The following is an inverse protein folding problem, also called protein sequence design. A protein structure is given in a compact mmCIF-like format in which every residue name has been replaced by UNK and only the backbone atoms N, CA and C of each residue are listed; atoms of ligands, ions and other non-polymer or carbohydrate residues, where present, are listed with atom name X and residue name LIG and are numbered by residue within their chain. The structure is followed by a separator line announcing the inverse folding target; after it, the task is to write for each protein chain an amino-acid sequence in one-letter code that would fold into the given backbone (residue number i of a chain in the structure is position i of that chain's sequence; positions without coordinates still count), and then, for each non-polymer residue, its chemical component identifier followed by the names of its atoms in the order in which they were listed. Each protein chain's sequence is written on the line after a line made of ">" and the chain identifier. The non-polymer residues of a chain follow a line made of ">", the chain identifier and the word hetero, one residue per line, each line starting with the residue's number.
data_IF_772335807485
#
_entry.id   IF_772335807485
#
_cell.length_a   1.000
_cell.length_b   1.000
_cell.length_c   1.000
_cell.angle_alpha   90.00
_cell.angle_beta   90.00
_cell.angle_gamma   90.00
#
_symmetry.space_group_name_H-M   'P 1'
#
loop_
_entity.id
_entity.type
_entity.pdbx_description
1 polymer ?
#
# COMPACT_ATOMS: atom_id res chain seq x y z
N UNK A 1 20.11 0.34 -16.37
CA UNK A 1 18.74 0.11 -16.73
C UNK A 1 18.10 0.92 -14.76
N UNK A 2 17.23 1.95 -15.27
CA UNK A 2 16.66 2.45 -14.08
C UNK A 2 16.01 1.70 -12.99
N UNK A 3 15.96 0.69 -12.12
CA UNK A 3 15.25 0.27 -11.67
C UNK A 3 14.05 1.43 -10.41
N UNK A 4 13.01 1.26 -11.60
CA UNK A 4 11.20 1.93 -10.44
C UNK A 4 11.00 1.26 -9.41
N UNK A 5 10.44 1.52 -8.37
CA UNK A 5 9.95 0.85 -7.18
C UNK A 5 8.77 0.91 -7.37
N UNK A 6 7.43 -0.36 -7.21
CA UNK A 6 6.55 -0.15 -7.51
C UNK A 6 5.56 0.96 -6.67
N UNK A 7 6.63 1.46 -5.64
CA UNK A 7 5.51 2.22 -5.17
C UNK A 7 5.43 3.80 -5.68
N UNK A 8 6.89 3.93 -6.13
CA UNK A 8 7.52 5.40 -7.10
C UNK A 8 6.26 5.44 -8.69
N UNK A 9 6.46 4.15 -9.00
CA UNK A 9 4.82 3.99 -10.14
C UNK A 9 3.86 4.75 -9.56
N UNK A 10 3.03 3.74 -8.86
CA UNK A 10 2.34 4.19 -7.97
C UNK A 10 1.84 5.75 -7.45
N UNK A 11 3.16 6.08 -7.05
CA UNK A 11 2.88 7.61 -6.46
C UNK A 11 2.67 8.53 -7.48
N UNK A 12 2.61 8.21 -9.01
CA UNK A 12 1.85 9.04 -9.96
C UNK A 12 0.46 8.91 -10.37
N UNK A 13 0.08 8.23 -9.54
CA UNK A 13 -1.65 7.85 -9.45
C UNK A 13 -2.67 8.79 -8.20
N UNK A 14 -2.99 10.13 -8.67
CA UNK A 14 -3.83 11.05 -8.74
C UNK A 14 -4.88 10.16 -7.29
N UNK A 15 -4.99 10.45 -6.16
CA UNK A 15 -5.98 10.08 -4.90
C UNK A 15 -6.94 10.60 -5.21
N UNK A 16 -8.43 9.87 -5.74
CA UNK A 16 -9.62 10.41 -5.49
C UNK A 16 -10.38 10.20 -4.41
N UNK A 17 -9.70 10.05 -3.18
CA UNK A 17 -10.42 9.60 -1.79
C UNK A 17 -10.47 11.37 -1.06
N UNK A 18 -11.52 11.31 -0.31
CA UNK A 18 -11.49 12.74 0.32
C UNK A 18 -9.96 12.11 1.51
N UNK A 19 -9.86 13.61 1.40
CA UNK A 19 -8.23 13.49 2.40
C UNK A 19 -8.54 13.12 3.62
N UNK A 20 -9.50 13.93 4.46
CA UNK A 20 -9.75 13.58 5.56
C UNK A 20 -10.55 12.12 5.85
N UNK A 21 -10.81 11.18 5.20
CA UNK A 21 -10.79 9.85 5.13
C UNK A 21 -9.18 9.11 5.08
N UNK A 22 -8.36 9.43 4.46
CA UNK A 22 -7.29 8.54 3.92
C UNK A 22 -6.22 8.79 5.63
N UNK A 23 -6.53 7.61 6.07
CA UNK A 23 -5.30 7.10 6.78
C UNK A 23 -4.30 6.40 6.14
N UNK A 24 -4.46 5.89 4.79
CA UNK A 24 -3.33 5.18 4.38
C UNK A 24 -3.24 5.94 3.02
N UNK A 25 -1.65 6.14 2.39
CA UNK A 25 -1.72 6.70 0.99
C UNK A 25 -2.24 5.63 0.43
N UNK A 26 -2.62 6.03 -0.90
CA UNK A 26 -2.98 4.83 -1.75
C UNK A 26 -2.24 4.20 -2.43
N UNK A 27 -1.23 4.60 -3.03
CA UNK A 27 0.53 3.34 -3.08
C UNK A 27 0.18 2.45 -2.37
N UNK A 28 0.40 2.31 -0.89
CA UNK A 28 0.69 1.34 -0.38
C UNK A 28 -0.47 0.26 -0.37
N UNK A 29 -1.55 0.93 -0.24
CA UNK A 29 -2.88 0.22 -0.30
C UNK A 29 -3.07 -0.32 -1.84
N UNK A 30 -2.56 -0.02 -2.83
CA UNK A 30 -2.59 -0.42 -4.07
C UNK A 30 -1.27 -1.55 -4.27
N UNK A 31 -0.10 -1.34 -3.13
CA UNK A 31 0.86 -2.67 -3.30
C UNK A 31 0.12 -3.69 -2.20
N UNK A 32 0.00 -3.96 -0.85
CA UNK A 32 -0.91 -4.48 -0.52
C UNK A 32 -2.20 -5.29 -1.80
N UNK A 33 -2.80 -4.59 -2.35
CA UNK A 33 -4.03 -5.46 -3.29
C UNK A 33 -3.11 -5.86 -4.15
N UNK A 34 -1.86 -5.25 -4.90
CA UNK A 34 -1.42 -6.41 -5.99
C UNK A 34 -1.16 -7.67 -4.87
N UNK A 35 -0.21 -7.12 -4.06
CA UNK A 35 0.45 -8.63 -3.37
C UNK A 35 -0.82 -9.94 -3.12
N UNK A 36 -1.70 -9.24 -2.22
CA UNK A 36 -2.83 -9.76 -2.34
C UNK A 36 -3.21 -10.71 -3.19
N UNK A 37 -3.41 -10.17 -4.44
CA UNK A 37 -3.90 -10.88 -5.76
C UNK A 37 -3.36 -12.05 -6.27
N UNK A 38 -2.25 -11.13 -6.39
CA UNK A 38 -0.60 -12.35 -6.90
C UNK A 38 -0.85 -13.56 -5.90
N UNK A 39 -1.23 -13.49 -4.87
CA UNK A 39 -1.31 -14.47 -3.23
C UNK A 39 -2.69 -15.28 -3.99
N UNK A 40 -3.02 -15.17 -5.07
CA UNK A 40 -4.64 -15.58 -5.06
C UNK A 40 -5.66 -15.06 -4.41
N UNK A 41 -5.62 -13.92 -3.53
CA UNK A 41 -6.75 -13.11 -3.10
C UNK A 41 -7.56 -12.72 -3.87
N UNK A 42 -9.06 -12.94 -3.95
CA UNK A 42 -10.22 -12.22 -4.69
C UNK A 42 -10.66 -11.20 -4.37
N UNK A 43 -10.51 -10.80 -2.77
CA UNK A 43 -11.42 -9.96 -2.80
C UNK A 43 -10.59 -9.29 -1.28
N UNK A 44 -10.85 -8.03 -0.48
CA UNK A 44 -10.05 -7.66 0.45
C UNK A 44 -10.71 -8.35 1.78
N UNK A 45 -10.98 -9.06 1.86
CA UNK A 45 -11.42 -10.25 3.18
C UNK A 45 -10.24 -11.17 3.11
N UNK A 46 -9.97 -11.98 1.70
CA UNK A 46 -8.85 -12.79 1.67
C UNK A 46 -7.26 -11.76 1.67
N UNK A 47 -7.45 -10.64 1.03
CA UNK A 47 -6.03 -9.55 1.15
C UNK A 47 -5.69 -9.45 2.64
N UNK A 48 -6.32 -9.02 3.46
CA UNK A 48 -6.08 -8.86 4.80
C UNK A 48 -5.54 -9.83 5.73
N UNK A 49 -5.90 -11.30 5.29
CA UNK A 49 -5.03 -12.55 5.39
C UNK A 49 -3.84 -12.32 4.72
N UNK A 50 -3.46 -11.63 4.00
CA UNK A 50 -1.83 -11.82 3.11
C UNK A 50 -1.21 -11.17 4.11
N UNK A 51 -1.62 -9.69 4.92
CA UNK A 51 -0.92 -8.65 5.08
C UNK A 51 -1.00 -9.09 7.08
N UNK A 52 -1.65 -9.70 7.51
CA UNK A 52 -1.43 -11.09 8.65
C UNK A 52 -0.61 -11.53 8.91
N UNK A 53 -0.27 -12.38 7.91
CA UNK A 53 0.62 -13.54 7.55
C UNK A 53 2.21 -13.53 7.61
N UNK A 54 2.39 -12.38 6.74
CA UNK A 54 3.68 -12.19 6.65
C UNK A 54 4.36 -10.99 7.40
N UNK A 55 5.48 -11.13 7.67
CA UNK A 55 6.37 -11.09 9.37
C UNK A 55 6.89 -9.42 8.40
N UNK A 56 6.98 -9.65 7.23
CA UNK A 56 8.06 -8.67 6.04
C UNK A 56 7.10 -7.63 5.28
N UNK A 57 5.93 -6.97 5.88
CA UNK A 57 5.16 -5.76 5.80
C UNK A 57 5.35 -4.81 6.37
N UNK A 58 6.49 -4.30 7.58
CA UNK A 58 6.21 -3.66 8.66
C UNK A 58 7.18 -2.60 8.28
N UNK A 59 8.31 -2.41 7.39
CA UNK A 59 8.93 -1.61 6.61
C UNK A 59 8.71 -0.13 5.78
N UNK A 60 7.07 -0.48 5.20
CA UNK A 60 6.71 0.06 4.00
C UNK A 60 5.67 0.64 4.32
N UNK A 61 4.79 0.21 5.58
CA UNK A 61 4.08 0.69 6.40
C UNK A 61 4.45 1.54 7.60
N UNK A 62 5.57 1.50 8.33
CA UNK A 62 6.23 2.40 8.96
C UNK A 62 6.67 3.77 8.68
N UNK A 63 7.51 3.50 7.31
CA UNK A 63 8.47 4.83 6.92
C UNK A 63 7.02 5.92 6.10
N UNK A 64 5.87 5.64 6.15
CA UNK A 64 4.96 6.81 5.49
C UNK A 64 4.23 7.24 7.08
N UNK A 65 3.76 6.12 7.93
CA UNK A 65 3.15 6.97 9.54
C UNK A 65 4.46 8.07 9.75
N UNK A 66 5.75 8.41 9.59
CA UNK A 66 6.53 9.44 9.62
C UNK A 66 6.47 10.64 8.61
N UNK A 67 5.75 10.19 7.19
CA UNK A 67 5.13 11.42 6.58
C UNK A 67 4.13 11.65 6.20
N UNK A 68 2.78 11.22 6.69
CA UNK A 68 2.08 11.86 7.21
C UNK A 68 1.55 12.35 8.39
N UNK A 69 2.12 12.50 9.35
CA UNK A 69 2.63 13.43 10.50
C UNK A 69 2.85 14.96 10.27
N UNK A 70 3.20 15.36 8.95
CA UNK A 70 3.64 16.37 8.31
C UNK A 70 2.84 16.71 7.47
N UNK A 71 1.89 16.39 7.15
CA UNK A 71 0.52 17.04 5.65
C UNK A 71 -0.68 17.36 6.34
#
# INVERSE_FOLDING_TARGET
>A
MATISLLDHFSALRDPRQSWKVIYPLAEVLLIVLCGTLAGAGDFVEIRGVGAREDRFPEAFHALRARCAVA
#
